data_IF_827641776661
#
_entry.id   IF_827641776661
#
_cell.length_a   1.000
_cell.length_b   1.000
_cell.length_c   1.000
_cell.angle_alpha   90.00
_cell.angle_beta   90.00
_cell.angle_gamma   90.00
#
_symmetry.space_group_name_H-M   'P 1'
#
loop_
_entity.id
_entity.type
_entity.pdbx_description
1 polymer ?
#
# COMPACT_ATOMS: atom_id res chain seq x y z
N UNK A 1 34.23 -2.92 -32.91
CA UNK A 1 33.77 -1.40 -32.96
C UNK A 1 32.32 -1.20 -33.09
N UNK A 2 31.62 -0.83 -31.95
CA UNK A 2 31.45 -0.40 -30.12
C UNK A 2 30.09 -1.43 -30.08
N UNK A 3 29.98 -0.60 -28.81
CA UNK A 3 29.30 -1.54 -27.52
C UNK A 3 27.57 -0.85 -27.84
N UNK A 4 27.16 -1.08 -26.50
CA UNK A 4 25.95 -0.40 -25.89
C UNK A 4 25.62 -2.12 -24.93
N UNK A 5 25.60 -2.33 -23.93
CA UNK A 5 25.42 -1.69 -22.31
C UNK A 5 24.79 -0.46 -22.08
N UNK A 6 23.33 -1.52 -21.68
CA UNK A 6 22.73 -0.70 -20.35
C UNK A 6 22.39 -1.73 -19.56
N UNK A 7 22.61 -0.88 -17.96
CA UNK A 7 22.98 -1.61 -16.61
C UNK A 7 21.86 -0.89 -16.59
N UNK A 8 21.36 -1.95 -15.27
CA UNK A 8 20.51 -1.58 -13.86
C UNK A 8 18.99 -2.22 -14.35
N UNK A 9 18.27 -3.33 -14.16
CA UNK A 9 18.31 -2.95 -12.22
C UNK A 9 17.92 -3.71 -11.78
N UNK A 10 18.92 -4.69 -10.70
CA UNK A 10 19.15 -5.12 -9.90
C UNK A 10 18.51 -5.17 -8.22
N UNK A 11 17.02 -5.03 -8.46
CA UNK A 11 16.07 -4.67 -6.62
C UNK A 11 16.38 -6.16 -6.21
N UNK A 12 17.65 -5.99 -5.39
CA UNK A 12 17.31 -6.64 -4.38
C UNK A 12 16.62 -6.77 -3.33
N UNK A 13 15.64 -7.95 -3.21
CA UNK A 13 15.06 -7.60 -2.44
C UNK A 13 15.79 -7.63 -0.95
N UNK A 14 15.19 -6.73 -0.20
CA UNK A 14 15.42 -6.39 1.75
C UNK A 14 15.17 -8.00 2.09
N UNK A 15 16.61 -8.94 2.35
CA UNK A 15 16.65 -10.03 2.90
C UNK A 15 16.36 -9.30 4.32
N UNK A 16 15.43 -10.25 4.72
CA UNK A 16 14.48 -10.21 6.51
C UNK A 16 15.62 -10.90 7.32
N UNK A 17 16.13 -9.74 7.91
CA UNK A 17 17.32 -10.11 8.77
C UNK A 17 16.93 -10.32 10.10
N UNK A 18 17.02 -11.55 10.23
CA UNK A 18 16.61 -12.23 11.35
C UNK A 18 17.05 -11.25 12.58
N UNK A 19 16.23 -10.85 13.26
CA UNK A 19 16.36 -10.30 14.75
C UNK A 19 15.71 -10.25 15.56
N UNK A 20 15.90 -11.26 16.88
CA UNK A 20 15.62 -11.07 18.00
C UNK A 20 16.57 -9.72 18.77
N UNK A 21 15.77 -8.64 18.76
CA UNK A 21 16.30 -7.94 19.31
C UNK A 21 14.99 -6.60 19.69
N UNK A 22 15.43 -5.62 20.73
CA UNK A 22 14.03 -4.97 21.51
C UNK A 22 14.08 -4.06 20.03
N UNK A 23 12.47 -3.88 19.45
CA UNK A 23 12.04 -2.74 18.52
C UNK A 23 13.15 -1.92 18.28
N UNK A 24 13.60 -1.61 17.73
CA UNK A 24 14.12 -0.32 16.99
C UNK A 24 13.80 0.00 16.01
N UNK A 25 12.73 1.18 16.07
CA UNK A 25 11.97 1.66 15.17
C UNK A 25 12.99 1.90 13.86
N UNK A 26 12.42 1.45 12.60
CA UNK A 26 13.11 1.42 11.32
C UNK A 26 13.35 2.89 11.32
N UNK A 27 14.56 3.01 11.13
CA UNK A 27 15.41 4.17 10.82
C UNK A 27 15.78 4.08 8.95
N UNK A 28 15.38 5.03 8.05
CA UNK A 28 15.50 5.06 6.43
C UNK A 28 17.06 5.64 7.24
N UNK A 29 17.60 5.63 5.72
CA UNK A 29 18.96 6.34 5.09
C UNK A 29 17.83 7.81 4.25
N UNK A 30 18.83 9.02 4.04
CA UNK A 30 18.06 9.63 3.57
C UNK A 30 17.73 9.47 2.16
N UNK A 31 18.63 8.39 0.97
CA UNK A 31 18.62 7.87 -0.26
C UNK A 31 17.08 7.39 -0.20
N UNK A 32 16.92 5.95 1.03
CA UNK A 32 15.84 5.52 1.41
C UNK A 32 14.16 5.86 1.65
N UNK A 33 14.30 7.72 2.45
CA UNK A 33 13.40 7.78 2.71
C UNK A 33 12.93 8.85 1.16
N UNK A 34 14.06 8.79 0.54
CA UNK A 34 13.56 9.76 -0.88
C UNK A 34 13.18 8.85 -1.91
N UNK A 35 13.55 7.91 -1.63
CA UNK A 35 12.97 6.78 -2.65
C UNK A 35 11.88 6.56 -2.47
N UNK A 36 11.83 6.08 -0.97
CA UNK A 36 10.05 6.26 -0.17
C UNK A 36 8.76 7.16 -0.16
N UNK A 37 9.69 8.28 -0.21
CA UNK A 37 8.75 9.61 -0.88
C UNK A 37 8.50 9.87 -1.58
N UNK A 38 9.10 9.03 -3.44
CA UNK A 38 9.14 9.05 -4.47
C UNK A 38 7.94 8.12 -4.75
N UNK A 39 8.05 6.81 -4.00
CA UNK A 39 6.97 5.89 -4.23
C UNK A 39 5.62 6.31 -3.45
N UNK A 40 5.44 7.09 -2.52
CA UNK A 40 4.10 7.69 -1.94
C UNK A 40 3.68 8.35 -2.71
N UNK A 41 4.42 9.05 -3.59
CA UNK A 41 3.94 9.91 -4.51
C UNK A 41 4.22 9.23 -6.39
N UNK A 42 3.72 8.34 -6.42
CA UNK A 42 3.44 7.46 -7.73
C UNK A 42 2.09 7.89 -7.81
N UNK A 43 2.15 7.55 -9.53
CA UNK A 43 0.46 7.56 -10.06
C UNK A 43 -0.40 6.54 -9.52
N UNK A 44 0.27 5.36 -9.05
CA UNK A 44 -0.45 4.05 -8.34
C UNK A 44 -0.86 4.45 -7.17
N UNK A 45 0.06 5.41 -6.00
CA UNK A 45 -0.47 5.60 -4.76
C UNK A 45 -1.38 6.41 -5.01
N UNK A 46 -1.24 7.45 -5.58
CA UNK A 46 -2.15 8.92 -6.20
C UNK A 46 -3.69 8.18 -6.20
N UNK A 47 -3.48 7.41 -7.28
CA UNK A 47 -4.88 6.09 -7.19
C UNK A 47 -5.34 5.51 -6.45
N UNK A 48 -4.68 4.83 -5.77
CA UNK A 48 -5.08 4.38 -4.15
C UNK A 48 -5.76 5.72 -3.51
N UNK A 49 -5.27 7.07 -3.10
CA UNK A 49 -5.95 7.77 -2.67
C UNK A 49 -7.46 8.22 -2.71
N UNK A 50 -7.13 8.49 -3.99
CA UNK A 50 -8.36 8.86 -4.65
C UNK A 50 -9.64 7.87 -4.81
N UNK A 51 -9.28 6.08 -4.94
CA UNK A 51 -10.46 5.18 -5.06
C UNK A 51 -10.54 5.56 -3.22
N UNK A 52 -9.62 5.14 -2.61
CA UNK A 52 -10.30 5.54 -0.78
C UNK A 52 -10.96 6.67 -0.59
N UNK A 53 -10.70 7.98 -1.15
CA UNK A 53 -11.48 8.71 -1.07
C UNK A 53 -13.08 8.62 -1.14
N UNK A 54 -13.08 7.86 -2.72
CA UNK A 54 -14.25 7.77 -3.51
C UNK A 54 -15.05 7.04 -3.10
N UNK A 55 -14.43 5.65 -2.32
CA UNK A 55 -15.53 4.71 -1.44
C UNK A 55 -15.83 5.21 -0.21
N UNK A 56 -15.39 6.35 0.58
CA UNK A 56 -15.77 6.56 1.86
C UNK A 56 -16.16 7.94 1.50
N UNK A 57 -16.57 8.98 0.38
CA UNK A 57 -17.60 10.11 0.36
C UNK A 57 -18.93 9.88 1.05
N UNK A 58 -19.16 8.61 0.65
CA UNK A 58 -20.68 8.39 0.54
C UNK A 58 -21.71 8.69 -0.40
N UNK A 59 -21.39 9.20 -1.45
CA UNK A 59 -21.63 8.90 -2.60
C UNK A 59 -22.05 8.11 -3.45
N UNK A 60 -22.90 7.67 -3.85
CA UNK A 60 -23.25 6.33 -4.99
C UNK A 60 -22.35 6.41 -5.72
N UNK A 61 -21.63 5.17 -5.69
CA UNK A 61 -20.53 5.00 -6.97
C UNK A 61 -21.34 4.78 -7.98
N UNK A 62 -20.85 4.96 -9.36
CA UNK A 62 -21.42 4.05 -10.42
C UNK A 62 -21.11 2.89 -10.53
N UNK A 63 -21.72 2.26 -10.99
CA UNK A 63 -21.68 0.62 -11.15
C UNK A 63 -20.25 -0.01 -11.29
N UNK A 64 -19.80 0.59 -12.39
CA UNK A 64 -18.30 0.41 -12.66
C UNK A 64 -17.31 0.42 -11.85
N UNK A 65 -17.64 1.49 -10.46
CA UNK A 65 -16.64 1.85 -9.45
C UNK A 65 -17.05 1.36 -8.06
N UNK A 66 -18.17 0.62 -8.19
CA UNK A 66 -18.71 -0.26 -6.48
C UNK A 66 -17.47 -1.30 -6.78
N UNK A 67 -16.82 -2.15 -7.51
CA UNK A 67 -15.58 -2.61 -6.77
C UNK A 67 -14.40 -2.09 -6.94
N UNK A 68 -13.48 -2.38 -5.91
CA UNK A 68 -13.46 -3.15 -5.01
C UNK A 68 -14.31 -2.38 -3.72
N UNK A 69 -14.97 -1.25 -3.76
CA UNK A 69 -15.64 -0.38 -2.52
C UNK A 69 -16.69 -1.23 -1.68
N UNK A 70 -17.61 -1.90 -2.79
CA UNK A 70 -18.89 -2.37 -2.28
C UNK A 70 -19.02 -3.24 -3.58
N UNK A 71 -18.84 -4.78 -3.18
CA UNK A 71 -19.40 -6.16 -3.72
C UNK A 71 -20.14 -6.89 -2.62
N UNK A 72 -21.83 -7.00 -3.29
CA UNK A 72 -22.38 -8.04 -2.77
C UNK A 72 -22.30 -9.88 -2.70
N UNK A 73 -21.21 -9.35 -3.41
CA UNK A 73 -20.77 -11.29 -3.48
C UNK A 73 -19.30 -11.27 -3.19
N UNK A 74 -18.36 -9.98 -2.37
CA UNK A 74 -17.13 -10.47 -2.14
C UNK A 74 -16.61 -11.66 -1.26
N UNK A 75 -15.58 -11.62 -0.80
CA UNK A 75 -15.36 -12.94 -0.19
C UNK A 75 -15.18 -11.31 1.65
N UNK A 76 -15.55 -11.85 2.87
CA UNK A 76 -15.08 -11.00 3.94
C UNK A 76 -13.59 -10.68 4.11
N UNK A 77 -13.15 -9.27 3.60
CA UNK A 77 -12.48 -8.48 3.72
C UNK A 77 -12.12 -7.98 2.26
N UNK A 78 -12.69 -8.32 1.28
CA UNK A 78 -11.86 -7.92 0.14
C UNK A 78 -12.66 -6.40 -0.41
N UNK A 79 -13.66 -5.31 0.66
CA UNK A 79 -14.15 -4.43 0.72
C UNK A 79 -14.03 -3.19 1.76
N UNK A 80 -13.34 -2.60 1.53
CA UNK A 80 -12.80 -1.43 2.02
C UNK A 80 -14.26 -0.86 3.49
N UNK A 81 -15.49 -0.80 2.36
CA UNK A 81 -16.90 -0.52 3.50
C UNK A 81 -17.11 -1.37 4.35
N UNK A 82 -16.23 -2.85 4.80
CA UNK A 82 -17.16 -3.94 5.53
C UNK A 82 -15.89 -3.46 6.68
N UNK A 83 -14.95 -2.15 7.14
CA UNK A 83 -14.64 -2.30 8.07
C UNK A 83 -15.26 -0.82 8.54
N UNK A 84 -14.81 -0.48 9.51
CA UNK A 84 -15.07 0.69 10.08
C UNK A 84 -14.59 1.56 9.93
N UNK A 85 -15.41 2.85 9.89
CA UNK A 85 -15.02 3.87 9.06
C UNK A 85 -13.75 5.05 9.29
N UNK A 86 -13.32 4.63 10.64
CA UNK A 86 -12.40 5.14 11.31
C UNK A 86 -11.13 4.60 11.24
N UNK A 87 -10.87 2.87 11.11
CA UNK A 87 -10.05 2.35 10.85
C UNK A 87 -9.05 2.50 9.36
N UNK A 88 -9.68 3.18 8.30
CA UNK A 88 -9.75 3.25 6.40
C UNK A 88 -9.63 4.51 6.18
N UNK A 89 -10.42 5.18 7.14
CA UNK A 89 -10.46 7.23 6.25
C UNK A 89 -9.08 7.44 6.85
N UNK A 90 -8.17 7.25 7.83
CA UNK A 90 -7.33 7.89 7.73
C UNK A 90 -6.10 7.52 7.17
N UNK A 91 -4.56 7.92 7.45
CA UNK A 91 -3.31 7.93 6.79
C UNK A 91 -3.27 6.20 7.02
N UNK A 92 -2.01 6.05 5.60
CA UNK A 92 -2.02 4.92 5.33
C UNK A 92 0.05 5.08 4.79
N UNK A 93 0.73 4.04 5.14
CA UNK A 93 2.05 3.72 4.91
C UNK A 93 1.91 2.35 3.66
N UNK A 94 2.19 2.61 2.44
CA UNK A 94 3.36 1.60 1.96
C UNK A 94 4.28 0.76 2.64
N UNK A 95 4.00 -0.57 2.64
CA UNK A 95 4.95 -1.31 3.44
C UNK A 95 5.58 -2.02 2.50
N UNK A 96 4.77 -2.80 1.40
CA UNK A 96 5.27 -3.40 0.26
C UNK A 96 5.22 -3.62 -0.84
N UNK A 97 5.71 -3.58 -2.12
CA UNK A 97 4.92 -3.68 -3.82
C UNK A 97 5.66 -4.51 -4.35
N UNK A 98 4.81 -4.98 -4.96
CA UNK A 98 4.79 -6.48 -5.87
C UNK A 98 4.75 -6.24 -7.27
N UNK A 99 5.68 -6.68 -8.10
CA UNK A 99 4.87 -6.81 -9.56
C UNK A 99 3.96 -7.54 -9.84
N UNK A 100 3.14 -7.78 -10.58
CA UNK A 100 1.91 -8.88 -10.45
C UNK A 100 2.04 -9.32 -11.43
N UNK A 101 1.53 -10.78 -11.97
CA UNK A 101 1.99 -11.47 -13.15
C UNK A 101 1.13 -11.05 -14.59
N UNK A 102 -0.33 -10.41 -14.07
CA UNK A 102 -1.45 -10.27 -14.97
C UNK A 102 -1.53 -8.52 -14.87
N UNK A 103 -0.30 -7.92 -14.71
CA UNK A 103 0.04 -6.40 -15.22
C UNK A 103 -0.26 -5.74 -13.87
N UNK A 104 0.70 -4.39 -13.76
CA UNK A 104 0.57 -3.62 -12.50
C UNK A 104 1.59 -3.97 -11.33
N UNK A 105 0.64 -3.28 -10.38
CA UNK A 105 1.39 -4.05 -9.12
C UNK A 105 0.46 -4.01 -7.88
N UNK A 106 0.85 -4.78 -6.59
CA UNK A 106 0.43 -4.74 -5.51
C UNK A 106 1.13 -4.15 -4.64
N UNK A 107 0.46 -3.33 -4.25
CA UNK A 107 0.78 -2.73 -2.96
C UNK A 107 0.21 -3.12 -1.45
N UNK A 108 1.15 -3.64 -0.72
CA UNK A 108 0.28 -3.84 0.80
C UNK A 108 0.42 -2.78 1.48
N UNK A 109 -0.32 -2.37 2.39
CA UNK A 109 -0.41 -1.32 2.86
C UNK A 109 -1.01 -1.42 4.33
N UNK A 110 -0.44 -0.39 5.28
CA UNK A 110 -0.33 -0.32 6.71
C UNK A 110 -1.55 1.06 7.15
N UNK A 111 -2.65 0.52 7.44
CA UNK A 111 -3.25 2.32 8.20
C UNK A 111 -2.81 2.62 9.12
N UNK A 112 -2.83 3.69 9.68
CA UNK A 112 -2.15 4.12 10.95
C UNK A 112 -2.99 4.08 12.20
N UNK A 113 -4.34 4.14 11.74
CA UNK A 113 -5.40 4.05 13.19
C UNK A 113 -5.47 2.54 13.19
N UNK A 114 -5.49 2.46 14.77
CA UNK A 114 -6.14 1.29 15.16
C UNK A 114 -7.19 0.69 14.53
N UNK A 115 -6.99 -0.49 14.41
CA UNK A 115 -6.07 -1.91 14.50
C UNK A 115 -4.96 -2.19 13.59
N UNK A 116 -4.69 -0.94 12.77
CA UNK A 116 -3.87 -1.00 12.00
C UNK A 116 -3.88 -2.22 10.79
N UNK A 117 -4.73 -1.69 10.22
CA UNK A 117 -5.37 -2.93 8.84
C UNK A 117 -4.38 -3.10 8.39
N UNK A 118 -3.52 -4.28 7.68
CA UNK A 118 -2.92 -4.51 6.66
C UNK A 118 -3.78 -4.94 5.58
N UNK A 119 -3.85 -4.15 4.59
CA UNK A 119 -4.52 -4.72 3.22
C UNK A 119 -3.27 -4.81 1.71
N UNK A 120 -3.71 -5.93 0.93
CA UNK A 120 -3.15 -6.58 -0.62
C UNK A 120 -3.94 -5.35 -1.29
N UNK A 121 -3.37 -4.36 -2.39
CA UNK A 121 -3.83 -3.38 -3.08
C UNK A 121 -3.68 -3.96 -4.48
N UNK A 122 -4.19 -4.60 -5.49
CA UNK A 122 -3.54 -4.42 -6.82
C UNK A 122 -4.18 -3.32 -7.32
N UNK A 123 -2.98 -2.63 -8.06
CA UNK A 123 -3.23 -1.12 -9.03
C UNK A 123 -2.96 -1.78 -10.46
N UNK A 124 -3.45 -2.37 -11.33
CA UNK A 124 -3.42 -2.53 -12.75
C UNK A 124 -2.62 -1.45 -13.36
N UNK A 125 -1.28 -1.26 -13.79
CA UNK A 125 -1.25 -0.40 -14.75
C UNK A 125 -0.71 -1.04 -16.44
N UNK A 126 -1.01 -0.50 -17.47
CA UNK A 126 -0.60 -0.81 -18.55
C UNK A 126 0.42 0.22 -19.69
N UNK A 127 0.68 0.27 -20.45
CA UNK A 127 1.22 1.45 -21.60
C UNK A 127 -0.06 2.20 -21.88
N UNK A 128 0.01 3.45 -21.61
CA UNK A 128 -0.47 4.31 -21.89
C UNK A 128 -2.31 4.64 -21.42
N UNK A 129 -2.43 3.58 -20.19
CA UNK A 129 -4.01 3.74 -19.88
C UNK A 129 -3.33 4.52 -18.59
N UNK A 130 -4.41 5.23 -17.82
CA UNK A 130 -4.12 5.78 -16.49
C UNK A 130 -3.95 4.65 -15.31
N UNK A 131 -3.27 4.78 -13.98
CA UNK A 131 -3.46 3.62 -13.31
C UNK A 131 -5.20 3.32 -12.61
N UNK A 132 -5.66 1.69 -12.38
CA UNK A 132 -6.80 1.75 -11.73
C UNK A 132 -6.59 0.62 -11.20
N UNK A 133 -7.27 1.22 -9.62
CA UNK A 133 -7.46 -0.38 -8.44
C UNK A 133 -8.32 -1.23 -8.66
N UNK A 134 -8.13 -2.12 -8.70
CA UNK A 134 -8.50 -3.58 -9.36
C UNK A 134 -8.62 -4.42 -7.97
N UNK A 135 -8.14 -4.55 -6.93
CA UNK A 135 -8.66 -5.06 -5.70
C UNK A 135 -8.48 -4.78 -4.31
N UNK A 136 -9.05 -5.06 -3.43
CA UNK A 136 -8.61 -4.71 -1.76
C UNK A 136 -8.53 -5.95 -1.25
N UNK A 137 -8.39 -6.40 -0.18
CA UNK A 137 -7.71 -7.62 0.41
C UNK A 137 -7.45 -7.28 1.30
N UNK A 138 -8.31 -7.50 2.99
CA UNK A 138 -7.20 -7.58 4.28
C UNK A 138 -6.43 -8.84 4.07
N UNK A 139 -5.10 -8.27 4.71
CA UNK A 139 -3.80 -9.45 4.67
C UNK A 139 -4.17 -10.15 5.38
N UNK A 140 -3.67 -11.95 5.44
CA UNK A 140 -4.47 -12.30 6.53
C UNK A 140 -2.79 -11.81 7.89
N UNK A 141 -2.69 -11.38 8.50
CA UNK A 141 -1.25 -10.91 9.08
C UNK A 141 -2.09 -10.60 10.98
N UNK A 142 -1.59 -11.42 11.73
CA UNK A 142 -1.94 -11.25 12.95
C UNK A 142 -2.20 -10.28 13.87
N UNK A 143 -3.03 -9.53 14.38
CA UNK A 143 -3.18 -8.74 15.08
C UNK A 143 -1.94 -8.05 16.08
N UNK A 144 -1.55 -9.31 16.91
CA UNK A 144 0.07 -8.44 17.33
C UNK A 144 1.58 -8.32 16.17
N UNK A 145 0.97 -9.01 15.42
CA UNK A 145 2.08 -8.26 14.23
C UNK A 145 1.65 -7.04 13.49
N UNK A 146 0.65 -7.08 13.36
CA UNK A 146 0.34 -5.64 13.01
C UNK A 146 0.97 -4.46 13.72
N UNK A 147 0.14 -4.74 15.21
CA UNK A 147 1.01 -3.40 16.25
C UNK A 147 2.64 -3.70 15.94
N UNK A 148 3.22 -4.84 15.77
CA UNK A 148 4.70 -4.44 16.07
C UNK A 148 5.12 -3.98 14.81
N UNK A 149 4.73 -3.93 13.47
CA UNK A 149 4.66 -3.50 12.30
C UNK A 149 4.47 -1.72 12.75
N UNK A 150 3.50 -1.53 13.45
CA UNK A 150 2.90 -0.19 13.07
C UNK A 150 3.98 0.52 14.56
N UNK A 151 4.51 0.00 15.07
CA UNK A 151 5.62 0.32 15.92
C UNK A 151 7.18 0.67 15.33
N UNK A 152 7.02 -0.90 14.71
CA UNK A 152 8.57 -0.29 13.55
C UNK A 152 8.54 0.46 12.90
N UNK A 153 7.43 1.15 12.28
CA UNK A 153 7.18 2.06 11.25
C UNK A 153 7.35 3.45 12.04
N UNK A 154 6.53 3.40 13.39
CA UNK A 154 6.97 4.52 14.16
C UNK A 154 6.96 6.08 13.80
N UNK A 155 7.99 6.93 13.53
CA UNK A 155 7.55 8.05 13.35
C UNK A 155 7.33 8.43 11.88
N UNK A 156 7.54 7.32 10.77
CA UNK A 156 6.49 7.29 9.38
C UNK A 156 5.41 7.35 9.48
N UNK A 157 4.75 6.64 10.48
CA UNK A 157 2.98 6.44 10.42
C UNK A 157 2.82 7.99 11.21
N UNK A 158 3.83 9.13 11.57
CA UNK A 158 3.30 10.34 12.08
C UNK A 158 3.85 11.28 11.73
N UNK A 159 4.45 11.08 10.37
CA UNK A 159 4.80 12.01 9.22
C UNK A 159 4.34 12.23 8.11
N UNK A 160 3.26 13.07 7.92
CA UNK A 160 2.62 13.44 6.67
C UNK A 160 3.73 13.61 5.36
N UNK A 161 4.67 13.60 5.38
CA UNK A 161 5.49 13.24 3.95
C UNK A 161 5.37 11.54 3.58
N UNK A 162 5.38 10.52 4.71
CA UNK A 162 5.49 9.54 4.21
C UNK A 162 3.63 8.68 4.49
N UNK A 163 2.55 9.69 4.63
CA UNK A 163 1.62 9.01 4.49
C UNK A 163 0.24 10.23 3.71
N UNK A 164 -0.78 9.78 3.34
CA UNK A 164 -1.83 10.68 2.85
C UNK A 164 -1.97 11.39 3.47
#
# INVERSE_FOLDING_TARGET
MPRLLIPGALLALVSLFQLSSPAKALTLTAEEEAEYIGMMNSPEVSEIRRYLDACLSGDALPPEAQYPCKSDNSAKGDSILEHPRHWVEGRFAVIYVNPYLFGGKIFTLIFAAEPHLVVDIWVYTNEGIAPDMRSFSESEIPASERVKMAADLGAYLKDKRFLR
#
